data_IF_108310524442
#
_entry.id   IF_108310524442
#
_cell.length_a   1.000
_cell.length_b   1.000
_cell.length_c   1.000
_cell.angle_alpha   90.00
_cell.angle_beta   90.00
_cell.angle_gamma   90.00
#
_symmetry.space_group_name_H-M   'P 1'
#
loop_
_entity.id
_entity.type
_entity.pdbx_description
1 polymer ?
#
# COMPACT_ATOMS: atom_id res chain seq x y z
N UNK A 1 -17.92 -29.24 2.56
CA UNK A 1 -17.90 -27.99 2.48
C UNK A 1 -17.10 -27.41 1.67
N UNK A 2 -17.44 -26.83 0.38
CA UNK A 2 -16.51 -25.88 0.06
C UNK A 2 -16.41 -24.41 0.04
N UNK A 3 -15.46 -24.54 0.67
CA UNK A 3 -14.69 -22.95 1.03
C UNK A 3 -15.34 -22.08 -0.41
N UNK A 4 -16.17 -20.70 -0.10
CA UNK A 4 -16.44 -19.52 -1.05
C UNK A 4 -15.30 -19.27 -1.74
N UNK A 5 -15.15 -19.39 -2.68
CA UNK A 5 -14.39 -18.39 -3.80
C UNK A 5 -13.99 -16.88 -2.85
N UNK A 6 -12.63 -16.84 -2.70
CA UNK A 6 -12.05 -15.36 -2.16
C UNK A 6 -12.80 -14.14 -3.29
N UNK A 7 -13.38 -13.17 -2.70
CA UNK A 7 -14.50 -12.12 -3.68
C UNK A 7 -14.90 -12.31 -3.98
N UNK A 8 -15.68 -13.48 -3.80
CA UNK A 8 -17.51 -13.65 -4.35
C UNK A 8 -18.58 -12.86 -4.06
N UNK A 9 -18.18 -11.47 -2.91
CA UNK A 9 -19.59 -11.24 -2.36
C UNK A 9 -20.07 -10.56 -3.40
N UNK A 10 -21.37 -11.02 -3.18
CA UNK A 10 -22.46 -10.04 -4.48
C UNK A 10 -23.73 -9.97 -3.53
N UNK A 11 -24.46 -9.15 -4.17
CA UNK A 11 -25.94 -9.19 -3.48
C UNK A 11 -26.70 -10.06 -4.08
N UNK A 12 -27.12 -11.26 -3.23
CA UNK A 12 -28.65 -12.26 -3.57
C UNK A 12 -29.81 -11.78 -2.57
N UNK A 13 -30.88 -11.76 -3.76
CA UNK A 13 -31.93 -10.70 -3.58
C UNK A 13 -32.71 -12.00 -2.32
N UNK A 14 -33.17 -11.56 -0.92
CA UNK A 14 -34.90 -11.35 -1.02
C UNK A 14 -34.98 -10.91 0.84
N UNK A 15 -35.39 -9.54 0.62
CA UNK A 15 -35.81 -9.61 2.23
C UNK A 15 -36.44 -10.14 3.14
N UNK A 16 -35.65 -10.53 4.38
CA UNK A 16 -36.37 -10.32 5.70
C UNK A 16 -36.47 -9.04 6.18
N UNK A 17 -36.84 -8.27 7.14
CA UNK A 17 -36.76 -7.33 7.49
C UNK A 17 -35.45 -6.32 7.61
N UNK A 18 -34.70 -5.27 6.92
CA UNK A 18 -33.20 -5.41 7.31
C UNK A 18 -33.11 -4.64 8.93
N UNK A 19 -32.43 -5.30 9.36
CA UNK A 19 -32.23 -5.68 10.62
C UNK A 19 -30.57 -4.77 10.44
N UNK A 20 -31.24 -3.33 11.20
CA UNK A 20 -29.70 -2.54 11.23
C UNK A 20 -28.89 -2.73 11.88
N UNK A 21 -29.62 -3.55 12.97
CA UNK A 21 -28.89 -3.89 14.41
C UNK A 21 -27.61 -5.30 13.92
N UNK A 22 -27.69 -5.78 13.20
CA UNK A 22 -27.41 -6.62 12.55
C UNK A 22 -26.42 -6.32 11.55
N UNK A 23 -26.81 -5.48 10.83
CA UNK A 23 -25.54 -4.54 9.93
C UNK A 23 -24.69 -3.52 10.26
N UNK A 24 -25.10 -2.91 11.74
CA UNK A 24 -24.36 -2.19 11.95
C UNK A 24 -23.36 -3.23 13.15
N UNK A 25 -23.74 -4.22 13.64
CA UNK A 25 -22.81 -5.58 14.50
C UNK A 25 -21.80 -6.59 13.57
N UNK A 26 -22.18 -6.30 12.49
CA UNK A 26 -21.48 -6.81 10.99
C UNK A 26 -20.20 -5.83 11.02
N UNK A 27 -20.43 -4.71 10.54
CA UNK A 27 -19.74 -3.62 9.90
C UNK A 27 -18.41 -3.24 11.05
N UNK A 28 -19.16 -3.61 12.51
CA UNK A 28 -18.05 -3.30 13.69
C UNK A 28 -17.24 -4.37 13.79
N UNK A 29 -17.92 -5.54 13.74
CA UNK A 29 -17.06 -6.70 13.13
C UNK A 29 -15.82 -6.89 12.24
N UNK A 30 -16.11 -6.29 11.62
CA UNK A 30 -15.03 -6.05 10.12
C UNK A 30 -14.37 -4.53 10.05
N UNK A 31 -14.72 -3.67 11.06
CA UNK A 31 -13.97 -2.47 11.63
C UNK A 31 -12.70 -3.15 12.52
N UNK A 32 -13.00 -3.86 13.41
CA UNK A 32 -12.71 -4.71 14.10
C UNK A 32 -10.99 -5.42 13.41
N UNK A 33 -11.81 -6.37 12.26
CA UNK A 33 -11.02 -7.09 11.47
C UNK A 33 -9.87 -6.57 10.95
N UNK A 34 -10.09 -5.19 10.45
CA UNK A 34 -9.21 -4.25 9.63
C UNK A 34 -8.17 -3.60 10.82
N UNK A 35 -9.06 -3.07 11.46
CA UNK A 35 -8.07 -3.18 13.14
C UNK A 35 -7.80 -3.53 13.69
N UNK A 36 -7.43 -4.75 13.45
CA UNK A 36 -6.24 -5.77 13.90
C UNK A 36 -5.29 -6.39 12.99
N UNK A 37 -5.80 -5.86 11.67
CA UNK A 37 -4.70 -6.44 10.69
C UNK A 37 -3.76 -5.13 10.47
N UNK A 38 -3.94 -3.63 10.49
CA UNK A 38 -3.47 -2.45 10.69
C UNK A 38 -2.74 -2.19 12.01
N UNK A 39 -3.08 -3.08 13.19
CA UNK A 39 -2.21 -3.05 14.15
C UNK A 39 -1.17 -4.02 14.03
N UNK A 40 -1.35 -5.17 13.77
CA UNK A 40 -0.19 -5.68 12.92
C UNK A 40 0.79 -5.51 11.68
N UNK A 41 0.48 -4.55 11.12
CA UNK A 41 1.21 -3.81 10.36
C UNK A 41 2.01 -2.81 11.24
N UNK A 42 1.40 -2.26 11.98
CA UNK A 42 1.78 -1.48 12.69
C UNK A 42 2.88 -1.70 13.80
N UNK A 43 3.00 -2.89 14.44
CA UNK A 43 3.79 -3.78 14.60
C UNK A 43 5.10 -4.00 14.58
N UNK A 44 4.34 -4.43 12.97
CA UNK A 44 5.89 -4.65 11.58
C UNK A 44 6.56 -3.13 11.58
N UNK A 45 6.08 -2.19 11.73
CA UNK A 45 6.59 -0.76 11.43
C UNK A 45 7.98 -0.81 12.61
N UNK A 46 8.33 -1.32 13.62
CA UNK A 46 9.35 -1.15 14.34
C UNK A 46 10.61 -1.99 13.64
N UNK A 47 10.46 -3.36 12.76
CA UNK A 47 11.39 -4.07 12.81
C UNK A 47 11.38 -3.54 10.85
N UNK A 48 10.84 -2.92 9.87
CA UNK A 48 10.68 -2.34 9.05
C UNK A 48 11.79 -1.08 9.12
N UNK A 49 11.65 -0.08 10.11
CA UNK A 49 11.82 0.72 10.35
C UNK A 49 13.52 0.79 10.39
N UNK A 50 14.08 -0.36 11.58
CA UNK A 50 15.21 -0.70 11.78
C UNK A 50 15.93 -1.33 10.58
N UNK A 51 15.49 -2.38 9.75
CA UNK A 51 16.00 -2.40 8.24
C UNK A 51 16.34 -0.99 7.35
N UNK A 52 15.27 -0.33 7.40
CA UNK A 52 15.46 1.02 6.36
C UNK A 52 16.62 1.83 7.08
N UNK A 53 17.25 1.77 8.45
CA UNK A 53 18.49 2.32 9.22
C UNK A 53 19.14 1.72 8.86
N UNK A 54 19.40 0.01 8.87
CA UNK A 54 20.88 -0.67 8.71
C UNK A 54 20.79 -0.82 6.95
N UNK A 55 19.72 -0.39 5.85
CA UNK A 55 20.03 0.08 4.68
C UNK A 55 20.57 1.32 4.29
N UNK A 56 20.74 2.25 5.08
CA UNK A 56 21.02 3.28 4.97
C UNK A 56 22.97 3.53 5.72
N UNK A 57 22.48 2.81 6.67
CA UNK A 57 23.85 2.37 6.89
C UNK A 57 24.94 1.77 5.62
N UNK A 58 24.26 0.46 5.20
CA UNK A 58 24.63 -0.30 4.39
C UNK A 58 25.26 0.73 3.24
N UNK A 59 24.78 1.67 2.56
CA UNK A 59 24.33 3.07 1.57
C UNK A 59 25.59 4.11 2.09
N UNK A 60 26.35 3.98 3.38
CA UNK A 60 27.14 4.63 3.81
C UNK A 60 28.53 4.01 4.07
N UNK A 61 28.60 2.56 4.43
CA UNK A 61 29.75 2.09 4.28
C UNK A 61 30.00 1.65 2.61
N UNK A 62 28.87 1.60 1.45
CA UNK A 62 29.20 1.75 0.29
C UNK A 62 29.95 2.43 -0.65
N UNK A 63 29.29 3.54 0.01
CA UNK A 63 30.25 5.07 -0.14
C UNK A 63 31.68 4.89 -0.14
N UNK A 64 31.87 4.21 1.66
CA UNK A 64 33.38 4.50 2.10
C UNK A 64 34.01 3.26 1.14
N UNK A 65 33.19 1.89 1.05
CA UNK A 65 33.95 0.96 0.16
C UNK A 65 34.71 1.89 -1.13
N UNK A 66 34.20 2.61 -1.65
CA UNK A 66 34.22 3.05 -2.98
C UNK A 66 35.66 3.97 -2.98
N UNK A 67 35.27 5.15 -1.98
CA UNK A 67 36.28 5.99 -1.47
C UNK A 67 37.38 5.42 -0.92
N UNK A 68 37.63 4.54 0.03
CA UNK A 68 38.93 3.50 0.23
C UNK A 68 39.57 2.50 -1.33
N UNK A 69 38.89 2.59 -2.04
CA UNK A 69 39.00 1.37 -3.81
C UNK A 69 39.37 2.72 -4.64
N UNK A 70 39.23 4.19 -4.08
CA UNK A 70 39.73 4.92 -4.89
C UNK A 70 41.29 5.64 -4.83
N UNK A 71 41.61 4.94 -3.34
CA UNK A 71 43.10 5.18 -3.20
C UNK A 71 44.39 4.29 -3.74
N UNK A 72 43.70 3.45 -4.17
CA UNK A 72 44.38 2.21 -4.64
C UNK A 72 44.60 2.25 -6.78
N UNK A 73 46.45 2.52 -6.22
CA UNK A 73 46.72 3.29 -7.59
C UNK A 73 46.31 1.89 -8.97
N UNK A 74 46.08 2.39 -9.94
CA UNK A 74 45.49 1.80 -10.67
C UNK A 74 46.44 1.34 -11.68
N UNK A 75 47.58 1.51 -11.98
CA UNK A 75 49.09 1.59 -12.49
C UNK A 75 49.96 0.06 -12.09
N UNK A 76 49.24 -0.31 -10.80
CA UNK A 76 49.55 -1.13 -10.22
C UNK A 76 48.45 -2.11 -10.39
N UNK A 77 49.36 -3.41 -11.28
CA UNK A 77 48.03 -4.49 -11.30
C UNK A 77 47.45 -5.30 -10.32
N UNK A 78 47.75 -5.65 -9.77
CA UNK A 78 47.33 -6.00 -8.25
C UNK A 78 46.30 -5.43 -7.43
N UNK A 79 46.36 -4.22 -7.41
CA UNK A 79 45.91 -3.10 -7.09
C UNK A 79 44.67 -2.37 -7.60
N UNK A 80 44.89 -2.71 -9.04
CA UNK A 80 43.99 -2.17 -9.97
C UNK A 80 42.79 -3.34 -10.03
N UNK A 81 43.08 -5.27 -10.12
CA UNK A 81 42.19 -5.61 -9.79
C UNK A 81 41.65 -5.75 -8.44
N UNK A 82 41.82 -5.15 -7.61
CA UNK A 82 41.27 -5.22 -6.05
C UNK A 82 40.51 -4.34 -5.69
N UNK A 83 41.04 -2.80 -6.59
CA UNK A 83 39.83 -1.73 -7.42
C UNK A 83 38.68 -2.09 -7.55
N UNK A 84 38.99 -3.17 -8.86
CA UNK A 84 37.61 -3.20 -9.92
C UNK A 84 36.77 -4.28 -8.71
N UNK A 85 37.04 -5.19 -7.94
CA UNK A 85 36.37 -5.90 -7.43
C UNK A 85 35.49 -5.13 -6.34
N UNK A 86 36.50 -3.90 -5.63
CA UNK A 86 35.92 -3.55 -4.44
C UNK A 86 34.36 -2.73 -5.39
N UNK A 87 35.09 -1.84 -6.47
CA UNK A 87 33.96 -1.37 -7.20
C UNK A 87 32.76 -1.54 -7.59
N UNK A 88 32.54 -3.16 -8.21
CA UNK A 88 31.92 -3.57 -8.88
C UNK A 88 30.74 -4.60 -7.27
N UNK A 89 31.78 -4.75 -6.19
CA UNK A 89 30.89 -4.73 -5.10
C UNK A 89 29.92 -4.51 -4.44
N UNK A 90 30.51 -2.88 -4.35
CA UNK A 90 29.62 -1.34 -3.86
C UNK A 90 28.67 -1.27 -5.05
N UNK A 91 28.86 -1.07 -6.44
CA UNK A 91 27.69 -0.95 -7.42
C UNK A 91 26.86 -2.01 -6.94
N UNK A 92 26.49 -3.29 -6.81
CA UNK A 92 25.68 -4.52 -6.54
C UNK A 92 25.09 -4.21 -5.05
N UNK A 93 25.86 -3.36 -4.45
CA UNK A 93 25.46 -3.01 -3.06
C UNK A 93 24.50 -1.68 -2.97
N UNK A 94 24.55 -0.64 -3.63
CA UNK A 94 24.05 0.06 -4.14
C UNK A 94 22.61 -0.09 -4.54
N UNK A 95 22.70 -1.39 -5.91
CA UNK A 95 21.37 -2.24 -6.65
C UNK A 95 20.36 -2.52 -5.75
N UNK A 96 21.11 -3.38 -4.33
CA UNK A 96 20.38 -4.09 -3.61
C UNK A 96 19.44 -2.97 -2.32
N UNK A 97 20.45 -1.93 -2.02
CA UNK A 97 19.88 -0.77 -1.17
C UNK A 97 18.79 -0.30 -1.69
N UNK A 98 18.90 0.44 -2.62
CA UNK A 98 17.70 0.61 -3.63
C UNK A 98 16.46 0.03 -3.74
N UNK A 99 16.61 -1.16 -4.19
CA UNK A 99 15.29 -2.22 -4.00
C UNK A 99 14.96 -2.13 -2.96
N UNK A 100 15.30 -2.43 -1.54
CA UNK A 100 15.38 -2.46 -0.46
C UNK A 100 14.24 -1.00 -0.39
N UNK A 101 14.53 0.18 0.01
CA UNK A 101 13.68 1.58 -0.61
C UNK A 101 12.54 1.37 -0.95
N UNK A 102 12.58 0.87 -2.36
CA UNK A 102 11.04 0.95 -2.61
C UNK A 102 10.82 -0.47 -2.32
N UNK A 103 10.88 -1.58 -1.60
CA UNK A 103 9.69 -2.55 -1.05
C UNK A 103 9.73 -1.54 0.34
N UNK A 104 10.43 -0.92 0.98
CA UNK A 104 9.78 0.18 2.07
C UNK A 104 8.42 1.04 1.63
N UNK A 105 8.73 1.69 0.45
CA UNK A 105 7.55 2.32 0.11
C UNK A 105 6.44 1.60 -0.01
N UNK A 106 6.41 0.43 -0.45
CA UNK A 106 5.52 -0.07 -0.94
C UNK A 106 4.27 -0.44 0.90
N UNK A 107 5.23 -1.09 1.28
CA UNK A 107 4.71 -1.41 2.79
C UNK A 107 4.54 -0.35 3.56
N UNK A 108 4.72 1.28 3.29
CA UNK A 108 3.90 2.43 4.31
C UNK A 108 2.96 2.86 3.47
N UNK A 109 2.92 2.85 2.18
CA UNK A 109 1.58 2.94 1.48
C UNK A 109 0.58 1.46 1.78
N UNK A 110 0.91 0.28 1.75
CA UNK A 110 -0.05 -0.53 2.05
C UNK A 110 -1.09 -0.13 3.72
N UNK A 111 0.18 0.44 4.70
CA UNK A 111 -0.33 0.79 6.30
C UNK A 111 -1.32 1.98 5.76
N UNK A 112 -0.62 3.17 5.31
CA UNK A 112 -1.64 3.59 4.82
C UNK A 112 -3.42 3.70 4.42
N UNK A 113 -3.00 2.78 3.68
CA UNK A 113 -4.40 1.90 3.31
C UNK A 113 -5.09 1.26 3.86
N UNK A 114 -4.50 0.60 4.74
CA UNK A 114 -5.48 -0.04 5.50
C UNK A 114 -6.08 0.59 6.72
N UNK A 115 -5.37 1.91 7.12
CA UNK A 115 -5.38 2.92 7.95
C UNK A 115 -6.71 3.71 7.41
N UNK A 116 -6.84 3.90 6.59
CA UNK A 116 -8.21 4.67 5.29
C UNK A 116 -8.73 3.73 5.69
N UNK A 117 -8.64 2.73 5.17
CA UNK A 117 -10.22 1.51 5.03
C UNK A 117 -9.98 1.24 6.41
N UNK A 118 -9.98 0.98 7.61
CA UNK A 118 -10.10 1.54 8.94
C UNK A 118 -11.14 2.54 9.22
N UNK A 119 -10.90 3.25 8.85
CA UNK A 119 -11.29 4.61 9.32
C UNK A 119 -12.69 4.58 8.34
N UNK A 120 -12.27 4.42 7.37
CA UNK A 120 -14.00 4.37 6.36
C UNK A 120 -14.99 3.56 6.34
N UNK A 121 -15.21 2.14 7.17
CA UNK A 121 -15.48 1.20 7.79
C UNK A 121 -16.56 1.96 9.00
N UNK A 122 -15.33 2.24 9.75
CA UNK A 122 -15.43 3.11 10.87
C UNK A 122 -17.21 4.64 11.27
N UNK A 123 -16.75 4.92 9.58
CA UNK A 123 -17.73 6.19 9.26
C UNK A 123 -19.28 5.34 9.18
N UNK A 124 -18.73 4.76 7.91
CA UNK A 124 -19.88 3.55 7.58
C UNK A 124 -20.47 2.96 8.85
N UNK A 125 -20.32 2.36 10.33
CA UNK A 125 -20.55 2.21 11.08
C UNK A 125 -21.86 3.12 12.05
N UNK A 126 -20.71 4.27 11.81
CA UNK A 126 -21.44 4.99 12.53
C UNK A 126 -22.52 5.48 11.82
N UNK A 127 -22.98 6.06 10.46
CA UNK A 127 -24.12 6.15 9.55
C UNK A 127 -24.88 4.99 9.92
N UNK A 128 -24.87 3.70 9.89
CA UNK A 128 -25.83 2.94 10.05
C UNK A 128 -26.39 2.81 11.11
N UNK A 129 -25.63 3.20 12.56
CA UNK A 129 -25.91 3.20 13.78
C UNK A 129 -26.95 3.71 14.11
N UNK A 130 -26.66 5.71 13.37
CA UNK A 130 -27.63 6.01 13.48
C UNK A 130 -28.60 6.28 13.24
N UNK A 131 -29.55 6.56 14.09
CA UNK A 131 -31.44 5.86 13.68
C UNK A 131 -31.99 7.00 12.75
N UNK A 132 -31.45 8.36 13.00
CA UNK A 132 -31.88 9.40 11.93
C UNK A 132 -30.78 9.09 10.62
N UNK A 133 -30.28 9.40 10.69
CA UNK A 133 -29.13 9.44 9.08
C UNK A 133 -29.14 8.68 8.80
N UNK A 134 -29.47 6.89 9.08
CA UNK A 134 -29.55 5.76 7.95
C UNK A 134 -30.44 6.08 7.32
N UNK A 135 -31.21 7.24 7.28
CA UNK A 135 -32.71 6.87 6.27
C UNK A 135 -32.13 8.20 5.22
N UNK A 136 -31.41 8.91 5.85
CA UNK A 136 -30.85 10.61 4.77
C UNK A 136 -30.47 10.17 3.87
N UNK A 137 -30.75 10.43 2.53
CA UNK A 137 -29.96 10.25 1.68
C UNK A 137 -28.30 11.05 1.25
N UNK A 138 -29.01 12.41 1.63
CA UNK A 138 -27.72 13.26 2.09
C UNK A 138 -26.65 12.92 3.20
N UNK A 139 -26.87 11.89 4.18
CA UNK A 139 -25.94 11.40 4.71
C UNK A 139 -24.68 10.41 4.07
N UNK A 140 -25.64 9.76 3.50
CA UNK A 140 -24.83 8.77 2.37
C UNK A 140 -24.19 9.04 2.00
N UNK A 141 -24.72 10.38 0.81
CA UNK A 141 -23.91 10.99 -0.60
C UNK A 141 -22.33 11.57 0.17
N UNK A 142 -22.63 12.07 1.61
CA UNK A 142 -21.65 12.71 2.23
C UNK A 142 -20.56 11.89 2.90
N UNK A 143 -21.20 10.78 3.41
CA UNK A 143 -19.77 9.40 3.38
C UNK A 143 -19.14 9.24 1.96
N UNK A 144 -20.01 9.15 1.01
CA UNK A 144 -19.67 8.36 0.06
C UNK A 144 -18.28 9.85 -0.26
N UNK A 145 -18.77 10.64 -0.76
CA UNK A 145 -18.27 11.63 -0.83
C UNK A 145 -16.62 11.89 -0.08
N UNK A 146 -16.96 11.97 1.20
CA UNK A 146 -15.88 12.13 2.07
C UNK A 146 -14.96 10.76 1.66
N UNK A 147 -15.09 9.65 1.73
CA UNK A 147 -14.46 8.17 1.04
C UNK A 147 -13.56 8.43 -0.16
N UNK A 148 -14.28 8.95 -1.24
CA UNK A 148 -13.90 9.28 -2.89
C UNK A 148 -12.76 10.16 -2.46
N UNK A 149 -13.04 11.56 -1.56
CA UNK A 149 -11.98 12.01 -1.46
C UNK A 149 -11.26 12.14 -0.56
N UNK A 150 -11.02 10.89 -0.09
CA UNK A 150 -9.65 10.04 0.58
C UNK A 150 -8.98 9.49 0.01
N UNK A 151 -9.36 9.21 -1.28
CA UNK A 151 -8.28 8.39 -1.85
C UNK A 151 -7.65 9.24 -2.79
N UNK A 152 -6.13 9.08 -3.29
CA UNK A 152 -5.45 9.85 -3.48
C UNK A 152 -4.73 9.29 -5.05
N UNK A 153 -4.83 7.84 -5.47
CA UNK A 153 -4.74 7.60 -6.93
C UNK A 153 -6.24 7.30 -7.36
N UNK A 154 -6.02 7.74 -8.45
CA UNK A 154 -7.06 7.33 -9.77
C UNK A 154 -7.98 5.99 -9.36
N UNK A 155 -6.85 4.71 -9.90
CA UNK A 155 -6.93 3.27 -9.24
C UNK A 155 -8.31 3.38 -8.77
N UNK A 156 -7.79 3.78 -7.04
CA UNK A 156 -8.54 3.87 -6.41
C UNK A 156 -9.84 4.40 -6.44
N UNK A 157 -10.20 5.65 -7.09
CA UNK A 157 -11.21 6.76 -7.28
C UNK A 157 -12.15 5.89 -8.29
N UNK A 158 -11.88 4.96 -9.38
CA UNK A 158 -11.97 4.14 -10.29
C UNK A 158 -13.04 2.99 -9.91
N UNK A 159 -11.87 1.95 -8.94
CA UNK A 159 -12.59 1.04 -8.58
C UNK A 159 -13.47 1.53 -7.74
N UNK A 160 -13.39 2.71 -6.69
CA UNK A 160 -14.86 3.06 -6.05
C UNK A 160 -15.90 3.47 -6.59
N UNK A 161 -15.59 3.97 -8.33
CA UNK A 161 -17.06 4.59 -8.74
C UNK A 161 -17.58 2.96 -9.65
N UNK A 162 -16.52 1.75 -9.83
CA UNK A 162 -16.98 1.05 -10.47
C UNK A 162 -18.00 0.56 -9.55
N UNK A 163 -17.67 -0.02 -7.96
CA UNK A 163 -18.70 -0.72 -7.15
C UNK A 163 -20.04 0.06 -7.02
N UNK A 164 -19.67 1.44 -7.14
CA UNK A 164 -20.52 2.65 -6.58
C UNK A 164 -22.06 2.59 -8.31
N UNK A 165 -21.36 1.76 -9.13
CA UNK A 165 -21.95 1.84 -10.15
C UNK A 165 -22.96 0.01 -10.48
N UNK A 166 -22.63 -0.35 -9.53
CA UNK A 166 -22.99 -1.90 -9.47
C UNK A 166 -22.34 -3.07 -10.11
N UNK A 167 -20.82 -3.01 -10.59
CA UNK A 167 -19.81 -3.76 -10.38
C UNK A 167 -19.45 -4.58 -9.43
N UNK A 168 -19.05 -5.76 -9.95
CA UNK A 168 -18.11 -6.72 -8.83
C UNK A 168 -17.13 -5.77 -8.39
N UNK A 169 -16.73 -6.66 -7.20
CA UNK A 169 -15.45 -6.27 -6.79
C UNK A 169 -14.20 -6.81 -7.66
N UNK A 170 -14.68 -8.40 -8.52
CA UNK A 170 -13.41 -9.19 -9.11
C UNK A 170 -13.62 -8.09 -9.90
N UNK A 171 -14.64 -7.35 -10.93
CA UNK A 171 -14.19 -6.42 -11.90
C UNK A 171 -13.44 -4.87 -11.56
N UNK A 172 -13.29 -4.64 -10.46
CA UNK A 172 -12.94 -3.18 -9.98
C UNK A 172 -11.30 -3.87 -9.83
N UNK A 173 -10.75 -4.78 -9.37
CA UNK A 173 -10.14 -5.54 -9.42
C UNK A 173 -8.96 -5.54 -10.58
N UNK A 174 -9.76 -5.93 -11.38
CA UNK A 174 -9.03 -6.68 -12.70
C UNK A 174 -8.76 -5.31 -13.16
N UNK A 175 -9.50 -4.71 -13.18
CA UNK A 175 -9.29 -2.93 -13.91
C UNK A 175 -7.85 -2.75 -12.65
N UNK A 176 -8.31 -2.08 -11.55
CA UNK A 176 -6.81 -1.98 -10.81
C UNK A 176 -5.76 -2.58 -11.40
N UNK A 177 -5.64 -3.89 -11.20
CA UNK A 177 -4.31 -4.72 -11.40
C UNK A 177 -3.59 -3.97 -13.10
N UNK A 178 -4.48 -3.79 -13.92
CA UNK A 178 -4.05 -3.06 -15.29
C UNK A 178 -4.17 -2.14 -15.18
N UNK A 179 -4.19 -0.71 -14.80
CA UNK A 179 -3.84 0.09 -14.21
C UNK A 179 -2.64 0.55 -13.19
N UNK A 180 -2.52 0.04 -12.10
CA UNK A 180 -1.51 -0.30 -11.04
C UNK A 180 -0.82 -0.82 -11.84
N UNK A 181 -0.40 -1.44 -12.53
CA UNK A 181 0.84 -2.59 -13.12
C UNK A 181 1.34 -1.59 -14.67
N UNK A 182 0.66 -0.84 -15.08
CA UNK A 182 0.34 0.60 -16.10
C UNK A 182 1.49 1.61 -15.55
N UNK A 183 1.28 2.32 -14.69
CA UNK A 183 1.64 3.08 -13.67
C UNK A 183 3.00 3.07 -13.14
N UNK A 184 2.94 1.30 -12.59
CA UNK A 184 4.25 1.00 -12.22
C UNK A 184 5.31 1.17 -13.80
N UNK A 185 4.98 0.48 -14.67
CA UNK A 185 5.68 0.56 -16.09
C UNK A 185 6.17 1.82 -16.34
N UNK A 186 5.10 2.63 -16.55
CA UNK A 186 5.43 3.94 -16.70
C UNK A 186 6.23 5.08 -15.71
N UNK A 187 5.88 4.58 -14.49
CA UNK A 187 7.34 5.29 -13.91
C UNK A 187 8.30 4.72 -13.67
N UNK A 188 8.75 3.59 -14.54
CA UNK A 188 9.79 3.13 -14.24
C UNK A 188 10.59 3.20 -15.62
N UNK A 189 9.23 3.92 -16.32
CA UNK A 189 10.53 4.48 -18.11
C UNK A 189 10.55 6.16 -18.14
N UNK A 190 10.28 6.87 -16.80
CA UNK A 190 10.46 8.25 -17.01
C UNK A 190 11.75 8.48 -15.97
N UNK A 191 12.37 8.74 -16.88
CA UNK A 191 13.86 9.33 -15.94
C UNK A 191 13.65 11.03 -15.27
N UNK A 192 12.27 10.62 -14.58
CA UNK A 192 12.17 12.25 -13.74
C UNK A 192 11.86 12.10 -11.99
N UNK A 193 13.41 12.68 -12.24
CA UNK A 193 13.62 12.97 -10.72
C UNK A 193 12.60 12.92 -9.05
N UNK A 194 12.92 12.09 -8.24
CA UNK A 194 12.26 11.85 -7.11
C UNK A 194 12.92 12.94 -6.57
N UNK A 195 12.12 13.97 -6.38
CA UNK A 195 11.88 15.10 -5.72
C UNK A 195 11.49 14.54 -4.06
N UNK A 196 12.79 14.21 -2.89
CA UNK A 196 12.98 14.22 -1.75
C UNK A 196 12.15 15.55 -1.15
N UNK A 197 10.76 14.74 -0.91
CA UNK A 197 10.34 16.08 0.30
C UNK A 197 9.97 15.29 1.80
#
# INVERSE_FOLDING_TARGET
>A
MLEPERHSLGSQGSLPTMNFSQIGETIAMLALTVAQIETSMKEGDKSVNQLTDSFTDLASHSQEIIAEAQKLDENIPHEAEIRQNMLTAAEGLSGKIQQAVIAFQFYDRLSQRLDHASHNLEKIGHLISDSGERYEESAWRKVQNEIKSSYTMEAERIMFEHIMRGHSVAEALEIYHHQFNKNEEEAFDTDDDVEFF
#
